data_IF_499156518583
#
_entry.id   IF_499156518583
#
_cell.length_a   1.000
_cell.length_b   1.000
_cell.length_c   1.000
_cell.angle_alpha   90.00
_cell.angle_beta   90.00
_cell.angle_gamma   90.00
#
_symmetry.space_group_name_H-M   'P 1'
#
loop_
_entity.id
_entity.type
_entity.pdbx_description
1 polymer ?
#
# COMPACT_ATOMS: atom_id res chain seq x y z
N UNK A 1 0.48 6.69 2.50
CA UNK A 1 1.32 7.95 1.83
C UNK A 1 2.08 8.79 3.38
N UNK A 2 1.35 9.36 3.82
CA UNK A 2 1.73 10.69 5.08
C UNK A 2 2.29 9.27 5.99
N UNK A 3 1.35 8.45 6.17
CA UNK A 3 2.12 7.29 6.97
C UNK A 3 3.17 7.05 7.57
N UNK A 4 3.68 6.20 5.82
CA UNK A 4 4.99 6.25 5.60
C UNK A 4 6.30 6.92 5.73
N UNK A 5 5.62 8.36 5.56
CA UNK A 5 6.94 9.66 5.90
C UNK A 5 6.77 9.41 7.40
N UNK A 6 6.05 9.80 7.83
CA UNK A 6 6.10 9.55 9.49
C UNK A 6 6.45 8.56 10.22
N UNK A 7 6.72 7.11 9.77
CA UNK A 7 6.80 5.85 10.13
C UNK A 7 8.83 5.78 9.70
N UNK A 8 9.09 6.79 8.12
CA UNK A 8 10.00 6.80 7.93
C UNK A 8 11.26 8.02 9.05
N UNK A 9 10.18 8.74 9.16
CA UNK A 9 10.92 9.95 10.20
C UNK A 9 11.08 9.68 11.59
N UNK A 10 10.47 8.07 11.89
CA UNK A 10 10.55 8.17 13.47
C UNK A 10 9.31 8.24 14.57
N UNK A 11 8.43 9.11 13.72
CA UNK A 11 7.37 9.38 14.59
C UNK A 11 6.11 7.93 15.16
N UNK A 12 5.63 8.00 16.48
CA UNK A 12 4.85 6.68 16.34
C UNK A 12 3.49 7.19 16.62
N UNK A 13 2.91 6.15 15.93
CA UNK A 13 0.84 6.44 16.17
C UNK A 13 0.94 6.08 17.66
N UNK A 14 -0.01 7.15 18.26
CA UNK A 14 -0.73 6.98 19.45
C UNK A 14 -0.07 8.17 20.60
N UNK A 15 1.42 8.17 20.12
CA UNK A 15 2.42 9.35 20.99
C UNK A 15 2.70 10.82 20.14
N UNK A 16 2.92 10.39 18.76
CA UNK A 16 3.09 11.68 17.83
C UNK A 16 1.83 11.78 16.92
N UNK A 17 0.98 11.09 16.48
CA UNK A 17 0.05 11.33 15.66
C UNK A 17 -1.15 10.26 16.14
N UNK A 18 -2.60 10.36 15.57
CA UNK A 18 -3.56 9.23 15.55
C UNK A 18 -3.99 9.25 13.99
N UNK A 19 -4.87 8.21 14.11
CA UNK A 19 -5.74 8.53 12.68
C UNK A 19 -6.96 8.64 12.91
N UNK A 20 -7.67 8.89 12.20
CA UNK A 20 -9.21 9.14 12.62
C UNK A 20 -9.96 9.26 10.93
N UNK A 21 -10.84 8.57 10.45
CA UNK A 21 -12.10 9.36 9.40
C UNK A 21 -12.13 10.67 9.49
N UNK A 22 -12.16 11.25 8.19
CA UNK A 22 -12.39 12.69 8.48
C UNK A 22 -13.68 13.01 8.72
N UNK A 23 -14.31 14.16 8.96
CA UNK A 23 -15.41 14.51 9.25
C UNK A 23 -16.36 14.07 8.02
N UNK A 24 -17.74 13.85 8.24
CA UNK A 24 -17.95 13.76 7.22
C UNK A 24 -19.57 13.92 7.82
N UNK A 25 -20.72 13.66 7.44
CA UNK A 25 -22.33 14.40 7.38
C UNK A 25 -22.86 13.53 6.61
N UNK A 26 -22.70 12.77 6.06
CA UNK A 26 -23.59 11.42 5.98
C UNK A 26 -23.88 10.05 6.65
N UNK A 27 -23.86 10.36 7.89
CA UNK A 27 -24.32 9.67 8.97
C UNK A 27 -23.60 8.16 9.26
N UNK A 28 -22.67 7.59 8.53
CA UNK A 28 -22.18 6.20 7.75
C UNK A 28 -20.99 6.27 7.51
N UNK A 29 -20.24 4.91 8.16
CA UNK A 29 -18.49 4.81 7.93
C UNK A 29 -18.94 5.02 6.46
N UNK A 30 -17.78 5.08 5.70
CA UNK A 30 -17.06 5.15 4.76
C UNK A 30 -15.81 5.18 4.52
N UNK A 31 -15.35 4.70 3.33
CA UNK A 31 -14.12 4.28 3.10
C UNK A 31 -13.69 5.06 1.59
N UNK A 32 -12.76 5.88 1.49
CA UNK A 32 -12.29 6.47 0.45
C UNK A 32 -11.24 5.93 -0.27
N UNK A 33 -11.19 5.06 -1.10
CA UNK A 33 -9.88 4.40 -1.61
C UNK A 33 -9.41 4.83 -2.62
N UNK A 34 -7.93 5.15 -2.65
CA UNK A 34 -7.41 6.03 -3.60
C UNK A 34 -6.33 4.35 -3.96
N UNK A 35 -5.82 3.95 -4.92
CA UNK A 35 -5.04 2.63 -5.26
C UNK A 35 -4.12 3.27 -6.38
N UNK A 36 -2.49 3.15 -6.18
CA UNK A 36 -1.40 3.04 -6.63
C UNK A 36 -1.98 1.72 -7.68
N UNK A 37 -1.37 2.33 -8.76
CA UNK A 37 -1.46 1.24 -9.93
C UNK A 37 -0.15 1.42 -10.97
N UNK A 38 0.50 0.28 -11.23
CA UNK A 38 1.49 0.46 -12.03
C UNK A 38 1.21 -0.30 -13.61
N UNK A 39 1.09 0.15 -14.52
CA UNK A 39 0.49 0.48 -15.90
C UNK A 39 2.06 -0.15 -16.98
N UNK A 40 1.11 -0.97 -17.27
CA UNK A 40 2.51 -1.75 -18.35
C UNK A 40 2.42 -1.01 -19.92
N UNK A 41 3.18 -0.24 -20.27
CA UNK A 41 2.76 0.10 -21.64
C UNK A 41 3.50 -0.74 -23.15
N UNK A 42 2.21 -1.00 -24.06
CA UNK A 42 3.02 -2.01 -25.21
C UNK A 42 4.10 -2.10 -25.63
N UNK A 43 5.21 -3.55 -25.62
CA UNK A 43 6.59 -3.45 -26.26
C UNK A 43 6.75 -4.01 -27.23
N UNK A 44 7.58 -3.70 -27.69
CA UNK A 44 8.33 -4.19 -28.92
C UNK A 44 9.46 -5.27 -28.94
N UNK A 45 10.17 -4.92 -27.97
CA UNK A 45 11.25 -5.92 -27.74
C UNK A 45 10.97 -6.72 -26.56
N UNK A 46 11.30 -8.25 -26.82
CA UNK A 46 11.32 -8.91 -26.42
C UNK A 46 12.15 -8.88 -24.41
N UNK A 47 12.88 -8.84 -24.27
CA UNK A 47 13.86 -8.30 -22.96
C UNK A 47 12.58 -7.26 -22.35
N UNK A 48 11.96 -6.60 -23.00
CA UNK A 48 11.44 -5.50 -22.12
C UNK A 48 10.24 -6.18 -21.35
N UNK A 49 9.68 -7.17 -22.30
CA UNK A 49 8.16 -7.86 -21.76
C UNK A 49 8.52 -8.58 -20.85
N UNK A 50 9.37 -9.65 -21.34
CA UNK A 50 10.13 -10.39 -20.32
C UNK A 50 10.17 -9.24 -18.83
N UNK A 51 10.66 -8.31 -18.75
CA UNK A 51 10.98 -7.49 -17.82
C UNK A 51 9.85 -6.97 -17.12
N UNK A 52 8.92 -6.65 -18.25
CA UNK A 52 7.09 -6.24 -17.43
C UNK A 52 6.96 -7.04 -16.74
N UNK A 53 6.75 -8.29 -17.15
CA UNK A 53 6.10 -9.69 -16.58
C UNK A 53 6.73 -10.32 -14.94
N UNK A 54 8.37 -9.57 -15.16
CA UNK A 54 8.60 -10.16 -13.51
C UNK A 54 8.74 -9.06 -12.93
N UNK A 55 8.41 -7.40 -13.46
CA UNK A 55 7.72 -6.86 -12.58
C UNK A 55 6.16 -7.05 -11.93
N UNK A 56 5.48 -7.33 -12.70
CA UNK A 56 4.00 -7.62 -12.47
C UNK A 56 3.87 -8.81 -11.12
N UNK A 57 4.54 -10.07 -11.70
CA UNK A 57 4.73 -11.15 -10.78
C UNK A 57 5.21 -10.61 -9.49
N UNK A 58 6.28 -9.43 -9.66
CA UNK A 58 7.41 -9.45 -7.75
C UNK A 58 5.87 -8.62 -7.57
N UNK A 59 5.30 -7.28 -8.02
CA UNK A 59 4.97 -6.26 -7.23
C UNK A 59 3.57 -6.92 -6.53
N UNK A 60 3.39 -8.19 -6.95
CA UNK A 60 1.84 -8.15 -6.63
C UNK A 60 2.35 -9.90 -5.56
N UNK A 61 3.39 -10.32 -5.17
CA UNK A 61 4.06 -11.21 -4.49
C UNK A 61 3.77 -11.10 -3.37
N UNK A 62 2.83 -12.27 -2.41
CA UNK A 62 2.62 -11.96 -0.89
C UNK A 62 3.51 -11.30 -0.35
N UNK A 63 4.63 -11.44 -0.23
CA UNK A 63 6.20 -11.18 0.71
C UNK A 63 6.38 -9.54 0.00
N UNK A 64 6.19 -8.98 -1.16
CA UNK A 64 6.40 -7.39 -1.68
C UNK A 64 5.34 -7.47 -1.59
N UNK A 65 3.94 -7.32 -1.17
CA UNK A 65 2.77 -6.44 -0.85
C UNK A 65 2.45 -6.35 0.68
N UNK A 66 3.59 -7.51 1.24
CA UNK A 66 3.92 -7.08 2.87
C UNK A 66 4.89 -6.05 2.99
N UNK A 67 5.72 -6.28 2.44
CA UNK A 67 6.84 -5.42 3.14
C UNK A 67 6.40 -3.90 2.45
N UNK A 68 5.99 -3.57 1.23
CA UNK A 68 6.01 -2.62 0.29
C UNK A 68 5.33 -1.98 1.14
N UNK A 69 4.01 -2.21 1.64
CA UNK A 69 2.07 -1.65 2.39
C UNK A 69 2.75 -1.58 3.94
N UNK A 70 3.22 -2.15 4.86
CA UNK A 70 3.86 -1.73 5.69
C UNK A 70 4.55 -0.63 5.66
N UNK A 71 5.77 -0.68 4.71
CA UNK A 71 6.59 0.46 4.69
C UNK A 71 5.39 1.92 4.23
N UNK A 72 4.62 1.51 3.12
CA UNK A 72 4.16 2.80 2.97
C UNK A 72 3.26 3.22 3.38
N UNK A 73 2.49 2.20 4.58
CA UNK A 73 1.55 3.10 5.19
C UNK A 73 0.15 2.93 4.25
N UNK A 74 -0.09 1.86 3.54
CA UNK A 74 -1.00 1.43 3.06
C UNK A 74 -1.85 -0.09 2.92
N UNK A 75 -3.16 -0.46 2.06
CA UNK A 75 -3.25 -1.47 2.69
C UNK A 75 -2.60 -2.43 1.65
N UNK A 76 -2.35 -3.92 1.31
CA UNK A 76 -2.44 -4.56 0.35
C UNK A 76 -3.64 -4.60 -0.37
N UNK A 77 -3.39 -4.74 -2.00
CA UNK A 77 -4.35 -5.14 -2.97
C UNK A 77 -4.48 -6.74 -2.97
N UNK A 78 -3.73 -7.46 -2.23
CA UNK A 78 -3.96 -8.76 -1.94
C UNK A 78 -4.63 -9.30 -0.81
N UNK A 79 -5.98 -9.96 -1.29
CA UNK A 79 -6.75 -10.28 -0.12
C UNK A 79 -6.06 -11.86 0.86
N UNK A 80 -5.06 -12.48 0.40
CA UNK A 80 -4.41 -13.00 1.15
C UNK A 80 -3.02 -13.21 1.98
N UNK A 81 -2.99 -11.44 1.71
CA UNK A 81 -2.08 -11.37 2.90
C UNK A 81 -2.03 -11.11 4.31
N UNK A 82 -1.80 -12.03 5.30
CA UNK A 82 -1.74 -11.93 6.69
C UNK A 82 -1.60 -10.33 7.14
N UNK A 83 -2.77 -9.55 7.76
CA UNK A 83 -2.73 -8.32 8.30
C UNK A 83 -2.24 -8.40 9.67
N UNK A 84 -1.83 -9.36 10.16
CA UNK A 84 -2.03 -9.41 11.75
C UNK A 84 -0.37 -8.90 12.32
N UNK A 85 0.58 -8.97 11.80
CA UNK A 85 1.77 -8.77 12.05
C UNK A 85 2.67 -7.74 10.92
N UNK A 86 3.03 -6.26 11.56
CA UNK A 86 3.68 -5.58 11.48
C UNK A 86 2.80 -4.33 10.88
N UNK A 87 1.78 -4.55 10.10
CA UNK A 87 0.48 -3.43 9.92
C UNK A 87 0.46 -2.66 11.02
N UNK A 88 0.33 -1.26 11.06
CA UNK A 88 -0.04 0.15 11.93
C UNK A 88 -1.55 -0.13 11.96
N UNK A 89 -2.22 0.09 13.21
CA UNK A 89 -3.57 0.18 13.85
C UNK A 89 -3.87 1.52 12.08
N UNK A 90 -3.77 2.27 11.95
CA UNK A 90 -3.92 3.16 10.88
C UNK A 90 -4.08 2.27 9.59
#
# INVERSE_FOLDING_TARGET
WTLGLLTAGGFKEGTDYVCAQAPTDWGKPGFILNSDSVVFFQQKDPDYVEGQKLLASTILSPEFQTIFNQTKGSIPARLDVDLSNGFNPC
#
